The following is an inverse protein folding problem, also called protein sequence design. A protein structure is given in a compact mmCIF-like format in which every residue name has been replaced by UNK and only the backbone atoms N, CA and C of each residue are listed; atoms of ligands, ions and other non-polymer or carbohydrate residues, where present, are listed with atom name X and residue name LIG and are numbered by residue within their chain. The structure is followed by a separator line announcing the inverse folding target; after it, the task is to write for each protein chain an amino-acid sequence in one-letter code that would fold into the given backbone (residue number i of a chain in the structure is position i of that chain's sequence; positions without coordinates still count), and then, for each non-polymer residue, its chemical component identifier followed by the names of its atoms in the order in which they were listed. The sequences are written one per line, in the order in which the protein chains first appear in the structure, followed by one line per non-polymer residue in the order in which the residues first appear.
data_IF_496651283864
#
_entry.id   IF_496651283864
#
_cell.length_a   1.000
_cell.length_b   1.000
_cell.length_c   1.000
_cell.angle_alpha   90.00
_cell.angle_beta   90.00
_cell.angle_gamma   90.00
#
_symmetry.space_group_name_H-M   'P 1'
#
loop_
_entity.id
_entity.type
_entity.pdbx_description
1 polymer ?
#
# COMPACT_ATOMS: atom_id res chain seq x y z
N UNK A 1 -17.47 7.67 15.40
CA UNK A 1 -16.96 6.60 14.01
C UNK A 1 -17.64 7.61 13.00
N UNK A 2 -17.54 8.69 12.99
CA UNK A 2 -17.36 9.91 11.77
C UNK A 2 -15.88 10.03 11.80
N UNK A 3 -15.50 10.28 12.72
CA UNK A 3 -13.84 10.68 12.06
C UNK A 3 -13.47 9.15 11.37
N UNK A 4 -13.76 7.87 11.33
CA UNK A 4 -13.09 6.36 11.06
C UNK A 4 -13.43 6.34 9.88
N UNK A 5 -14.36 7.11 9.01
CA UNK A 5 -14.72 7.16 8.15
C UNK A 5 -14.12 8.42 7.39
N UNK A 6 -13.94 9.70 7.76
CA UNK A 6 -13.18 10.55 6.70
C UNK A 6 -11.06 9.77 6.91
N UNK A 7 -10.69 9.38 7.88
CA UNK A 7 -9.97 8.60 8.19
C UNK A 7 -9.10 7.90 7.03
N UNK A 8 -10.59 6.88 6.63
CA UNK A 8 -10.63 6.06 5.72
C UNK A 8 -10.20 6.81 4.05
N UNK A 9 -11.31 7.48 4.21
CA UNK A 9 -11.47 8.42 2.84
C UNK A 9 -10.01 9.33 2.65
N UNK A 10 -9.89 10.03 3.27
CA UNK A 10 -8.16 10.75 3.09
C UNK A 10 -7.40 9.47 3.42
N UNK A 11 -6.92 8.20 4.10
CA UNK A 11 -5.55 7.54 3.44
C UNK A 11 -5.98 6.88 1.98
N UNK A 12 -6.99 6.43 1.78
CA UNK A 12 -7.63 5.89 0.34
C UNK A 12 -7.36 6.71 -0.83
N UNK A 13 -7.74 8.00 -0.77
CA UNK A 13 -7.23 9.61 -1.59
C UNK A 13 -6.14 9.85 -1.56
N UNK A 14 -5.15 9.56 -0.91
CA UNK A 14 -3.65 9.58 -0.64
C UNK A 14 -3.40 8.21 -1.49
N UNK A 15 -3.56 7.44 -0.78
CA UNK A 15 -2.97 5.72 -1.77
C UNK A 15 -3.00 5.33 -2.94
N UNK A 16 -4.41 5.93 -3.50
CA UNK A 16 -5.00 5.48 -5.18
C UNK A 16 -4.12 5.93 -5.74
N UNK A 17 -4.03 7.42 -5.75
CA UNK A 17 -3.31 7.96 -7.02
C UNK A 17 -2.02 7.80 -6.82
N UNK A 18 -1.28 7.46 -5.65
CA UNK A 18 0.25 7.40 -5.43
C UNK A 18 0.58 5.68 -6.32
N UNK A 19 -0.30 4.66 -5.96
CA UNK A 19 -0.47 3.82 -6.12
C UNK A 19 -0.36 3.34 -8.08
N UNK A 20 -1.63 3.76 -8.25
CA UNK A 20 -1.89 3.60 -9.88
C UNK A 20 -0.26 4.89 -10.41
N UNK A 21 0.02 5.71 -9.88
CA UNK A 21 0.94 6.52 -10.66
C UNK A 21 2.47 5.20 -10.74
N UNK A 22 2.81 4.67 -9.47
CA UNK A 22 3.97 3.12 -9.81
C UNK A 22 3.33 2.56 -10.81
N UNK A 23 1.90 1.92 -10.95
CA UNK A 23 1.43 0.97 -11.72
C UNK A 23 1.59 1.82 -13.10
N UNK A 24 1.25 2.83 -13.07
CA UNK A 24 1.20 3.45 -14.41
C UNK A 24 3.17 3.63 -15.42
N UNK A 25 3.78 3.63 -14.67
CA UNK A 25 5.27 4.50 -15.05
C UNK A 25 6.10 3.07 -14.58
N UNK A 26 6.36 2.21 -13.68
CA UNK A 26 7.46 1.63 -12.95
C UNK A 26 6.89 0.59 -13.46
N UNK A 27 5.95 0.02 -12.61
CA UNK A 27 5.33 -1.29 -12.86
C UNK A 27 5.34 -1.99 -14.08
N UNK A 28 4.40 -0.92 -14.86
CA UNK A 28 4.09 -1.76 -16.33
C UNK A 28 5.26 -1.86 -17.17
N UNK A 29 6.05 -1.65 -17.05
CA UNK A 29 7.37 -1.71 -17.98
C UNK A 29 8.11 -2.81 -17.19
N UNK A 30 9.29 -2.46 -15.61
CA UNK A 30 9.69 -3.12 -15.41
C UNK A 30 9.22 -4.36 -15.36
N UNK A 31 7.91 -5.02 -14.44
CA UNK A 31 7.41 -6.54 -14.13
C UNK A 31 7.20 -7.07 -15.44
N UNK A 32 6.61 -6.36 -16.72
CA UNK A 32 6.74 -6.71 -17.86
C UNK A 32 8.35 -7.32 -18.23
N UNK A 33 9.02 -6.86 -18.55
CA UNK A 33 10.70 -7.00 -18.63
C UNK A 33 11.44 -8.32 -17.53
N UNK A 34 10.74 -8.26 -16.67
CA UNK A 34 10.92 -9.35 -15.33
C UNK A 34 10.45 -10.46 -15.56
N UNK A 35 8.95 -10.73 -15.77
CA UNK A 35 8.26 -11.59 -15.62
C UNK A 35 7.48 -11.94 -16.99
N UNK A 36 7.56 -11.39 -17.89
CA UNK A 36 7.80 -12.02 -19.08
C UNK A 36 5.98 -11.99 -19.14
N UNK A 37 5.62 -13.22 -20.21
CA UNK A 37 4.43 -13.58 -19.94
C UNK A 37 3.74 -14.19 -18.82
N UNK A 38 4.26 -14.12 -18.09
CA UNK A 38 3.06 -15.25 -16.37
C UNK A 38 2.44 -13.39 -16.03
N UNK A 39 2.12 -12.23 -16.77
CA UNK A 39 1.22 -11.39 -16.08
C UNK A 39 0.13 -11.72 -17.49
N UNK A 40 -1.22 -11.65 -16.28
CA UNK A 40 -2.47 -12.57 -16.87
C UNK A 40 -3.41 -11.18 -16.97
N UNK A 41 -4.31 -11.48 -17.60
CA UNK A 41 -5.37 -9.86 -17.58
C UNK A 41 -5.36 -9.33 -16.24
N UNK A 42 -5.57 -8.52 -15.98
CA UNK A 42 -6.18 -8.07 -14.08
C UNK A 42 -7.58 -7.75 -13.99
N UNK A 43 -7.30 -8.92 -12.87
CA UNK A 43 -9.12 -9.12 -12.34
C UNK A 43 -9.62 -7.89 -11.94
N UNK A 44 -10.32 -7.18 -11.83
CA UNK A 44 -11.00 -6.30 -11.50
C UNK A 44 -11.58 -6.48 -9.75
N UNK A 45 -12.20 -6.98 -9.43
CA UNK A 45 -13.05 -7.68 -8.48
C UNK A 45 -11.56 -7.66 -7.10
N UNK A 46 -10.71 -8.87 -7.70
CA UNK A 46 -9.86 -9.20 -6.19
C UNK A 46 -8.98 -7.56 -6.19
N UNK A 47 -8.51 -6.81 -7.18
CA UNK A 47 -8.27 -5.58 -7.35
C UNK A 47 -8.76 -4.67 -6.10
N UNK A 48 -10.03 -4.11 -6.59
CA UNK A 48 -10.62 -3.57 -5.90
C UNK A 48 -11.03 -3.75 -4.53
N UNK A 49 -11.17 -5.00 -4.23
CA UNK A 49 -11.56 -5.35 -2.66
C UNK A 49 -9.75 -5.24 -2.04
N UNK A 50 -8.81 -6.05 -2.97
CA UNK A 50 -7.47 -5.38 -1.90
C UNK A 50 -7.11 -4.42 -1.73
N UNK A 51 -7.59 -3.19 -2.82
CA UNK A 51 -7.11 -1.71 -2.17
C UNK A 51 -8.48 -1.17 -0.89
N UNK A 52 -9.82 -2.05 -0.94
CA UNK A 52 -10.81 -1.62 0.04
C UNK A 52 -10.39 -2.10 1.13
N UNK A 53 -9.93 -3.25 1.52
CA UNK A 53 -9.20 -4.06 2.99
C UNK A 53 -7.58 -3.88 2.93
N UNK A 54 -7.07 -3.27 2.13
CA UNK A 54 -5.71 -2.87 2.68
C UNK A 54 -5.82 -1.23 3.72
N UNK A 55 -6.80 -0.44 2.96
CA UNK A 55 -7.18 0.90 3.95
C UNK A 55 -7.32 0.47 5.09
N UNK A 56 -8.42 -0.35 5.47
CA UNK A 56 -8.68 -0.83 6.61
C UNK A 56 -7.61 -1.64 7.67
N UNK A 57 -6.65 -2.42 6.88
CA UNK A 57 -5.53 -2.52 7.20
C UNK A 57 -4.88 -1.31 8.02
N UNK A 58 -4.50 -0.49 7.21
CA UNK A 58 -3.58 0.60 7.02
C UNK A 58 -4.78 1.75 8.60
N UNK A 59 -5.80 1.91 8.47
CA UNK A 59 -6.54 2.49 9.52
C UNK A 59 -5.86 1.83 11.10
N UNK A 60 -6.66 -0.10 11.35
CA UNK A 60 -6.49 -0.73 12.41
C UNK A 60 -4.74 -1.10 12.88
N UNK A 61 -4.03 -0.46 11.75
CA UNK A 61 -2.34 -0.96 12.43
C UNK A 61 -1.56 0.28 12.16
N UNK A 62 -2.20 1.58 11.81
CA UNK A 62 -0.97 2.75 11.66
C UNK A 62 -1.40 4.22 12.09
N UNK A 63 -2.81 4.42 11.56
CA UNK A 63 -3.32 5.69 12.23
C UNK A 63 -4.96 5.69 12.33
N UNK A 64 -5.41 5.15 12.71
CA UNK A 64 -6.68 4.79 13.30
C UNK A 64 -7.04 4.66 14.90
N UNK A 65 -5.24 5.08 15.57
CA UNK A 65 -5.06 5.00 16.90
C UNK A 65 -5.33 6.87 17.42
N UNK A 66 -5.79 6.88 19.02
CA UNK A 66 -6.29 7.99 19.53
C UNK A 66 -4.96 8.81 19.75
N UNK A 67 -3.83 8.02 19.71
CA UNK A 67 -2.57 8.84 19.93
C UNK A 67 -1.54 8.24 18.95
N UNK A 68 -1.93 8.12 17.96
CA UNK A 68 -1.13 7.93 16.21
C UNK A 68 -0.35 9.42 16.71
N UNK A 69 0.42 9.55 15.99
CA UNK A 69 1.37 10.80 15.94
C UNK A 69 2.01 10.59 14.47
N UNK A 70 2.62 11.31 13.72
CA UNK A 70 2.79 11.68 11.97
C UNK A 70 4.02 10.72 11.94
N UNK A 71 4.88 10.32 13.07
CA UNK A 71 6.20 9.72 13.30
C UNK A 71 6.12 8.27 13.83
N UNK A 72 4.93 8.01 14.61
CA UNK A 72 3.81 6.42 14.33
C UNK A 72 3.23 6.07 12.99
N UNK A 73 2.85 7.15 12.77
CA UNK A 73 2.26 6.62 11.08
C UNK A 73 3.04 6.53 10.19
N UNK A 74 4.60 7.25 10.45
CA UNK A 74 5.46 7.28 8.96
C UNK A 74 6.27 5.39 9.42
N UNK A 75 6.31 5.50 10.63
CA UNK A 75 7.01 4.02 11.37
C UNK A 75 6.10 3.13 11.16
N UNK A 76 4.88 3.13 11.80
CA UNK A 76 3.70 1.75 11.63
C UNK A 76 3.66 1.74 9.68
N UNK A 77 3.22 2.45 8.99
CA UNK A 77 3.34 2.25 7.52
C UNK A 77 4.47 1.98 7.21
N UNK A 78 5.34 2.45 7.26
CA UNK A 78 6.46 1.62 6.79
C UNK A 78 6.31 0.22 6.89
N UNK A 79 6.49 -0.20 8.29
CA UNK A 79 6.18 -1.68 8.93
C UNK A 79 5.52 -2.15 8.26
N UNK A 80 4.38 -1.97 8.07
CA UNK A 80 2.78 -2.29 7.91
C UNK A 80 3.10 -3.29 6.14
N UNK A 81 3.88 -1.96 5.37
CA UNK A 81 3.88 -2.12 4.12
C UNK A 81 5.18 -3.65 4.12
N UNK A 82 6.20 -2.75 4.93
CA UNK A 82 7.32 -3.93 4.58
C UNK A 82 6.70 -5.78 4.82
N UNK A 83 5.72 -5.73 5.70
CA UNK A 83 5.13 -7.17 5.72
C UNK A 83 4.16 -7.89 5.06
N UNK A 84 3.00 -6.30 4.08
CA UNK A 84 2.27 -6.77 3.58
C UNK A 84 3.12 -7.64 2.16
N UNK A 85 4.17 -6.18 1.66
CA UNK A 85 4.33 -6.82 0.48
C UNK A 85 5.52 -7.63 0.14
N UNK A 86 6.48 -8.31 1.62
CA UNK A 86 7.26 -8.93 1.63
C UNK A 86 6.09 -10.29 1.52
N UNK A 87 5.71 -10.43 2.63
CA UNK A 87 4.35 -12.05 2.49
C UNK A 87 4.17 -12.14 1.00
N UNK A 88 4.03 -11.38 -0.05
CA UNK A 88 3.46 -11.82 -1.19
C UNK A 88 4.93 -12.36 -2.19
N UNK A 89 5.74 -11.13 -1.85
CA UNK A 89 6.69 -11.42 -2.77
C UNK A 89 7.86 -12.43 -2.47
N UNK A 90 8.52 -12.58 -1.34
CA UNK A 90 8.65 -13.73 -0.92
C UNK A 90 7.95 -15.08 -1.03
N UNK A 91 6.92 -15.50 -0.97
CA UNK A 91 5.68 -16.22 -1.24
C UNK A 91 6.07 -16.57 -2.93
N UNK A 92 5.79 -15.27 -3.49
CA UNK A 92 5.88 -15.28 -4.86
C UNK A 92 7.23 -16.24 -5.49
N UNK A 93 8.14 -15.34 -5.06
CA UNK A 93 9.23 -15.74 -4.89
C UNK A 93 9.96 -17.22 -4.83
N UNK A 94 9.14 -17.76 -3.94
CA UNK A 94 9.49 -19.49 -3.68
C UNK A 94 8.82 -20.14 -4.33
N UNK A 95 7.43 -19.28 -5.08
CA UNK A 95 6.56 -21.02 -5.63
C UNK A 95 6.44 -20.28 -7.03
N UNK A 96 7.01 -19.29 -7.94
CA UNK A 96 6.93 -18.81 -9.14
C UNK A 96 8.25 -18.78 -9.99
N UNK A 97 8.41 -19.25 -11.27
CA UNK A 97 9.81 -19.51 -12.04
C UNK A 97 10.00 -18.47 -12.17
N UNK A 98 9.62 -17.50 -12.79
CA UNK A 98 9.94 -16.36 -13.28
C UNK A 98 10.08 -14.84 -12.49
N UNK A 99 9.44 -15.28 -11.29
CA UNK A 99 9.71 -14.22 -10.03
C UNK A 99 11.34 -13.99 -9.84
N UNK A 100 11.69 -12.49 -9.55
CA UNK A 100 12.85 -12.01 -9.74
C UNK A 100 13.46 -10.87 -8.41
N UNK A 101 14.45 -11.31 -8.02
CA UNK A 101 14.83 -10.81 -6.94
C UNK A 101 14.55 -8.92 -7.06
N UNK A 102 15.09 -8.72 -8.09
CA UNK A 102 14.70 -6.90 -8.78
C UNK A 102 13.13 -7.06 -8.19
N UNK A 103 12.53 -7.39 -8.79
CA UNK A 103 11.20 -7.48 -8.58
C UNK A 103 10.54 -7.29 -7.39
N UNK A 104 10.91 -8.23 -6.21
CA UNK A 104 11.10 -8.25 -4.79
C UNK A 104 11.30 -7.08 -4.46
N UNK A 105 12.57 -6.77 -3.90
CA UNK A 105 12.97 -5.77 -3.99
C UNK A 105 12.21 -4.11 -4.54
N UNK A 106 12.08 -4.22 -5.35
CA UNK A 106 11.66 -3.05 -6.11
C UNK A 106 9.91 -2.50 -5.56
N UNK A 107 9.29 -3.72 -5.38
CA UNK A 107 7.76 -3.90 -5.10
C UNK A 107 7.88 -3.31 -3.32
N UNK A 108 8.37 -4.46 -2.13
CA UNK A 108 8.54 -4.21 -1.08
C UNK A 108 9.02 -2.59 -0.34
N UNK A 109 9.96 -2.03 -1.87
CA UNK A 109 10.62 -0.92 -0.91
C UNK A 109 9.40 -0.20 -1.26
N UNK A 110 8.45 -0.22 -2.52
CA UNK A 110 7.42 1.03 -2.85
C UNK A 110 6.14 0.47 -1.78
N UNK A 111 5.79 -0.60 -1.70
CA UNK A 111 5.01 -1.18 -0.67
C UNK A 111 5.57 -0.06 1.21
N UNK A 112 6.39 -0.43 1.48
CA UNK A 112 7.15 0.25 2.52
C UNK A 112 6.83 2.02 2.20
N UNK A 113 7.21 2.41 0.74
CA UNK A 113 7.38 4.01 0.84
C UNK A 113 5.61 4.20 0.76
N UNK A 114 4.85 3.77 0.16
CA UNK A 114 3.60 4.18 -0.30
C UNK A 114 2.52 4.03 1.30
N UNK A 115 2.73 3.13 1.68
CA UNK A 115 1.79 2.09 2.71
C UNK A 115 2.07 3.76 4.15
N UNK A 116 4.02 3.87 4.14
CA UNK A 116 4.13 5.49 4.86
C UNK A 116 3.46 6.38 4.92
N UNK A 117 4.00 6.89 3.42
CA UNK A 117 3.22 8.36 3.38
C UNK A 117 1.68 8.27 3.21
N UNK A 118 1.08 7.16 2.60
CA UNK A 118 -0.83 6.86 2.87
C UNK A 118 -0.99 7.18 4.24
N UNK A 119 -0.40 6.65 5.37
CA UNK A 119 -0.84 6.47 6.94
C UNK A 119 -0.60 7.80 7.30
N UNK A 120 0.33 8.08 6.71
CA UNK A 120 1.13 10.00 7.35
C UNK A 120 0.12 10.45 6.85
N UNK A 121 0.29 11.13 5.40
CA UNK A 121 -0.96 11.92 5.14
C UNK A 121 -2.09 11.75 5.11
N UNK A 122 -3.40 10.70 5.16
CA UNK A 122 -4.29 10.26 5.42
C UNK A 122 -4.81 10.64 7.19
N UNK A 123 -3.48 10.36 8.07
CA UNK A 123 -3.94 10.82 9.07
C UNK A 123 -3.63 12.52 9.24
N UNK A 124 -2.64 13.36 8.88
CA UNK A 124 -2.38 14.57 8.85
C UNK A 124 -3.85 15.26 8.49
N UNK A 125 -4.24 14.62 7.10
CA UNK A 125 -5.59 15.27 6.16
C UNK A 125 -6.97 15.04 7.34
N UNK A 126 -6.92 13.72 8.01
CA UNK A 126 -8.21 13.86 8.94
C UNK A 126 -8.11 14.30 9.90
N UNK A 127 -7.20 14.44 10.51
CA UNK A 127 -6.71 15.69 11.70
C UNK A 127 -6.90 16.99 11.27
N UNK A 128 -7.00 17.83 10.37
CA UNK A 128 -7.28 18.82 9.53
C UNK A 128 -8.86 19.21 9.65
N UNK A 129 -9.54 18.11 9.04
CA UNK A 129 -11.19 17.79 9.18
C UNK A 129 -11.55 17.24 9.67
N UNK A 130 -11.18 16.29 10.80
CA UNK A 130 -11.79 15.94 11.93
C UNK A 130 -11.01 16.16 13.13
N UNK A 131 -10.48 16.63 14.22
CA UNK A 131 -9.55 16.80 15.28
C UNK A 131 -10.06 15.84 16.15
N UNK A 132 -9.16 15.10 16.89
CA UNK A 132 -9.58 14.19 18.12
C UNK A 132 -10.28 14.96 19.17
#
# INVERSE_FOLDING_TARGET
MKRYGVLYLATFIVLIPLDFLFLGTIAKSFFQSQVGEMLGEVRMLPAVLFYLLYVVGIIIFVNGSAQATWQSSLLYGALFGFFCYSTFELTSLALLKHWTWPVVAVDISWGVFVTAVSGTLGLLLADWWSPR
#
